data_IF_526817291399
#
_entry.id   IF_526817291399
#
_cell.length_a   1.000
_cell.length_b   1.000
_cell.length_c   1.000
_cell.angle_alpha   90.00
_cell.angle_beta   90.00
_cell.angle_gamma   90.00
#
_symmetry.space_group_name_H-M   'P 1'
#
loop_
_entity.id
_entity.type
_entity.pdbx_description
1 polymer ?
#
# COMPACT_ATOMS: atom_id res chain seq x y z
N UNK A 1 -32.00 20.73 -32.41
CA UNK A 1 -31.10 20.63 -32.59
C UNK A 1 -30.34 19.88 -31.48
N UNK A 2 -31.09 19.26 -30.32
CA UNK A 2 -30.53 19.31 -29.27
C UNK A 2 -31.12 18.20 -28.33
N UNK A 3 -31.58 17.31 -29.57
CA UNK A 3 -32.45 15.89 -28.78
C UNK A 3 -31.80 14.38 -28.46
N UNK A 4 -30.59 14.64 -28.82
CA UNK A 4 -29.78 13.20 -28.91
C UNK A 4 -28.87 13.22 -27.24
N UNK A 5 -29.04 13.99 -26.47
CA UNK A 5 -27.82 14.03 -25.35
C UNK A 5 -28.84 13.62 -24.31
N UNK A 6 -30.10 13.43 -24.20
CA UNK A 6 -30.76 13.31 -23.00
C UNK A 6 -31.49 11.39 -23.31
N UNK A 7 -31.13 10.63 -24.23
CA UNK A 7 -31.42 9.57 -24.36
C UNK A 7 -30.54 8.69 -23.46
N UNK A 8 -29.21 8.97 -23.84
CA UNK A 8 -27.84 8.39 -22.97
C UNK A 8 -27.44 8.59 -21.63
N UNK A 9 -28.42 8.99 -20.59
CA UNK A 9 -28.67 8.96 -19.42
C UNK A 9 -29.62 7.97 -18.55
N UNK A 10 -30.77 7.92 -19.44
CA UNK A 10 -31.48 6.54 -18.96
C UNK A 10 -31.00 5.90 -18.62
N UNK A 11 -30.00 4.84 -18.67
CA UNK A 11 -29.35 3.63 -18.77
C UNK A 11 -29.71 3.32 -17.20
N UNK A 12 -30.66 2.21 -17.40
CA UNK A 12 -31.16 1.58 -16.02
C UNK A 12 -30.01 1.11 -15.28
N UNK A 13 -30.50 1.11 -14.22
CA UNK A 13 -29.55 0.73 -12.87
C UNK A 13 -29.10 -1.12 -12.93
N UNK A 14 -28.56 -1.05 -13.09
CA UNK A 14 -27.98 -2.35 -13.69
C UNK A 14 -28.62 -3.56 -12.79
N UNK A 15 -28.78 -4.54 -13.72
CA UNK A 15 -29.55 -6.04 -12.10
C UNK A 15 -28.23 -6.30 -11.57
N UNK A 16 -28.63 -6.61 -10.13
CA UNK A 16 -27.69 -7.25 -9.78
C UNK A 16 -26.75 -8.63 -10.20
N UNK A 17 -27.25 -9.43 -11.09
CA UNK A 17 -26.81 -10.39 -11.79
C UNK A 17 -25.56 -9.69 -13.07
N UNK A 18 -26.06 -8.56 -13.28
CA UNK A 18 -25.24 -8.24 -13.97
C UNK A 18 -24.21 -7.66 -13.52
N UNK A 19 -24.46 -6.73 -12.29
CA UNK A 19 -22.82 -6.33 -11.15
C UNK A 19 -21.91 -7.66 -11.34
N UNK A 20 -22.30 -8.51 -11.01
CA UNK A 20 -21.87 -10.32 -10.33
C UNK A 20 -21.58 -10.71 -11.84
N UNK A 21 -21.81 -10.69 -12.86
CA UNK A 21 -21.13 -10.83 -14.14
C UNK A 21 -19.75 -9.93 -14.43
N UNK A 22 -19.97 -9.08 -14.47
CA UNK A 22 -18.83 -7.71 -14.64
C UNK A 22 -17.92 -8.27 -13.56
N UNK A 23 -18.30 -8.18 -12.29
CA UNK A 23 -16.89 -8.51 -11.51
C UNK A 23 -16.08 -9.70 -11.78
N UNK A 24 -16.90 -10.79 -11.77
CA UNK A 24 -16.36 -12.11 -12.63
C UNK A 24 -15.81 -11.96 -13.70
N UNK A 25 -16.27 -11.31 -14.56
CA UNK A 25 -15.26 -11.57 -16.08
C UNK A 25 -14.00 -10.53 -15.49
N UNK A 26 -14.46 -9.89 -15.05
CA UNK A 26 -13.13 -8.50 -14.87
C UNK A 26 -12.04 -9.35 -13.88
N UNK A 27 -12.10 -10.18 -12.77
CA UNK A 27 -11.98 -10.92 -11.37
C UNK A 27 -10.81 -12.37 -13.29
N UNK A 28 -11.58 -13.04 -13.76
CA UNK A 28 -11.02 -13.95 -14.92
C UNK A 28 -10.40 -13.22 -15.99
N UNK A 29 -10.46 -12.14 -15.93
CA UNK A 29 -9.64 -11.59 -17.44
C UNK A 29 -8.47 -11.11 -16.33
N UNK A 30 -8.48 -10.40 -15.40
CA UNK A 30 -7.51 -10.31 -14.01
C UNK A 30 -6.05 -11.69 -14.43
N UNK A 31 -7.47 -12.65 -13.51
CA UNK A 31 -6.54 -13.57 -13.75
C UNK A 31 -5.74 -14.17 -14.80
N UNK A 32 -6.27 -14.13 -15.86
CA UNK A 32 -5.55 -14.57 -17.30
C UNK A 32 -4.45 -13.55 -17.62
N UNK A 33 -4.10 -12.40 -17.16
CA UNK A 33 -3.30 -11.70 -17.63
C UNK A 33 -1.95 -12.14 -16.37
N UNK A 34 -2.02 -12.76 -15.44
CA UNK A 34 -1.16 -12.98 -14.03
C UNK A 34 -1.26 -14.55 -14.12
N UNK A 35 -2.29 -15.66 -14.74
CA UNK A 35 -1.80 -16.88 -14.97
C UNK A 35 -0.61 -17.77 -16.15
N UNK A 36 0.04 -16.59 -16.76
CA UNK A 36 0.98 -17.61 -17.62
C UNK A 36 2.13 -18.58 -16.82
N UNK A 37 1.85 -17.76 -15.48
CA UNK A 37 3.41 -18.03 -14.93
C UNK A 37 2.85 -19.80 -14.00
N UNK A 38 1.32 -20.38 -13.87
CA UNK A 38 0.98 -21.31 -13.51
C UNK A 38 1.35 -22.72 -14.65
N UNK A 39 1.46 -22.17 -16.07
CA UNK A 39 1.84 -23.40 -16.72
C UNK A 39 3.45 -23.69 -16.89
N UNK A 40 4.24 -22.53 -16.55
CA UNK A 40 5.86 -22.50 -16.64
C UNK A 40 6.79 -23.64 -16.12
N UNK A 41 5.64 -24.45 -15.14
CA UNK A 41 6.55 -25.30 -13.85
C UNK A 41 6.93 -26.74 -14.66
N UNK A 42 6.81 -27.11 -15.77
CA UNK A 42 6.48 -28.21 -16.76
C UNK A 42 7.83 -28.91 -17.72
N UNK A 43 8.35 -27.56 -18.16
CA UNK A 43 9.60 -27.57 -19.03
C UNK A 43 11.01 -27.23 -18.42
N UNK A 44 12.26 -27.61 -18.21
CA UNK A 44 13.12 -27.37 -17.72
C UNK A 44 14.28 -26.73 -19.24
N UNK A 45 13.81 -25.73 -20.26
CA UNK A 45 14.12 -24.60 -20.63
C UNK A 45 13.96 -23.26 -19.89
N UNK A 46 15.04 -23.20 -19.04
CA UNK A 46 15.20 -21.53 -18.94
C UNK A 46 15.12 -20.73 -19.82
N UNK A 47 14.68 -20.33 -20.03
CA UNK A 47 14.50 -18.92 -21.13
C UNK A 47 15.09 -18.11 -20.69
N UNK A 48 16.23 -17.85 -21.11
CA UNK A 48 17.37 -16.84 -20.95
C UNK A 48 16.76 -15.83 -21.34
N UNK A 49 16.20 -15.01 -20.60
CA UNK A 49 15.34 -13.38 -20.73
C UNK A 49 17.11 -12.51 -20.93
N UNK A 50 16.42 -11.84 -22.05
CA UNK A 50 17.36 -11.04 -22.35
C UNK A 50 17.80 -10.45 -20.82
N UNK A 51 19.02 -9.74 -20.46
CA UNK A 51 19.49 -8.71 -19.28
C UNK A 51 18.30 -7.76 -19.31
N UNK A 52 17.35 -7.28 -20.26
CA UNK A 52 16.92 -6.08 -19.62
C UNK A 52 15.56 -6.70 -19.72
N UNK A 53 15.32 -7.94 -20.18
CA UNK A 53 13.79 -8.50 -19.88
C UNK A 53 13.27 -8.43 -17.99
N UNK A 54 14.05 -8.59 -16.90
CA UNK A 54 13.62 -8.21 -15.85
C UNK A 54 13.33 -7.03 -15.16
N UNK A 55 14.10 -5.76 -15.66
CA UNK A 55 14.00 -4.60 -15.44
C UNK A 55 12.57 -4.37 -16.20
N UNK A 56 12.60 -4.88 -17.44
CA UNK A 56 11.33 -4.23 -18.36
C UNK A 56 9.74 -4.44 -17.50
N UNK A 57 10.15 -6.13 -16.72
CA UNK A 57 8.78 -6.60 -15.98
C UNK A 57 8.83 -5.95 -15.00
N UNK A 58 9.51 -6.03 -13.99
CA UNK A 58 9.53 -4.79 -12.94
C UNK A 58 8.88 -3.49 -13.07
N UNK A 59 9.57 -2.71 -14.30
CA UNK A 59 8.98 -1.30 -14.76
C UNK A 59 7.13 -1.29 -14.37
N UNK A 60 6.67 -2.60 -15.76
CA UNK A 60 5.18 -2.52 -16.09
C UNK A 60 4.48 -2.99 -14.82
N UNK A 61 5.14 -3.65 -14.25
CA UNK A 61 4.55 -4.67 -12.51
C UNK A 61 4.56 -3.46 -11.80
N UNK A 62 5.41 -2.59 -11.28
CA UNK A 62 5.75 -1.50 -10.38
C UNK A 62 4.88 -0.68 -10.74
N UNK A 63 4.69 0.16 -12.18
CA UNK A 63 3.61 1.09 -12.99
C UNK A 63 2.18 0.53 -12.79
N UNK A 64 1.46 -0.67 -12.79
CA UNK A 64 0.20 -0.81 -12.64
C UNK A 64 0.10 -1.08 -10.85
N UNK A 65 1.17 -1.51 -9.94
CA UNK A 65 1.13 -1.45 -8.53
C UNK A 65 1.16 -0.07 -8.09
N UNK A 66 1.51 0.98 -8.95
CA UNK A 66 1.26 2.37 -8.35
C UNK A 66 -0.26 3.20 -8.57
N UNK A 67 -0.61 2.87 -10.02
CA UNK A 67 -2.10 2.52 -10.12
C UNK A 67 -2.57 2.56 -8.93
N UNK A 68 -3.13 1.32 -8.94
CA UNK A 68 -3.36 0.35 -8.15
C UNK A 68 -3.59 0.72 -6.09
N UNK A 69 -2.49 0.37 -6.05
CA UNK A 69 -1.99 1.32 -4.65
C UNK A 69 -2.25 2.09 -3.91
N UNK A 70 -1.95 3.39 -4.87
CA UNK A 70 -2.72 4.69 -4.30
C UNK A 70 -4.65 4.80 -4.46
N UNK A 71 -5.10 4.25 -5.58
CA UNK A 71 -6.17 4.16 -5.35
C UNK A 71 -6.73 3.26 -4.10
N UNK A 72 -6.48 2.49 -4.25
CA UNK A 72 -6.34 1.77 -2.88
C UNK A 72 -6.17 2.25 -1.29
N UNK A 73 -5.26 3.29 -1.45
CA UNK A 73 -4.66 3.81 -0.07
C UNK A 73 -3.72 3.39 1.01
N UNK A 74 -3.52 2.51 0.22
CA UNK A 74 -1.91 1.35 0.72
C UNK A 74 -0.66 1.50 0.58
N UNK A 75 -0.44 2.67 -0.65
CA UNK A 75 1.26 2.30 -1.16
C UNK A 75 1.30 1.00 -1.56
N UNK A 76 2.68 1.32 -2.43
CA UNK A 76 3.02 0.43 -3.13
C UNK A 76 3.93 -0.80 -2.75
N UNK A 77 4.34 -0.61 -1.93
CA UNK A 77 5.32 -1.23 -1.28
C UNK A 77 4.48 -3.07 -0.86
N UNK A 78 3.28 -2.51 -0.19
CA UNK A 78 2.11 -3.95 0.51
C UNK A 78 1.97 -4.63 -0.74
N UNK A 79 2.14 -4.38 -1.79
CA UNK A 79 1.56 -4.96 -3.67
C UNK A 79 2.73 -5.20 -4.07
N UNK A 80 3.72 -4.45 -3.77
CA UNK A 80 5.29 -5.42 -4.50
C UNK A 80 5.78 -6.05 -4.06
N UNK A 81 6.18 -6.13 -2.42
CA UNK A 81 6.97 -7.48 -1.89
C UNK A 81 6.15 -8.63 -1.95
N UNK A 82 5.17 -9.18 -1.70
CA UNK A 82 4.24 -10.41 -1.97
C UNK A 82 4.43 -10.55 -3.24
N UNK A 83 4.33 -9.95 -4.16
CA UNK A 83 4.00 -10.38 -5.60
C UNK A 83 5.38 -10.45 -6.31
N UNK A 84 6.23 -9.79 -5.99
CA UNK A 84 7.89 -9.72 -6.68
C UNK A 84 8.43 -11.18 -5.57
N UNK A 85 7.91 -11.25 -4.61
CA UNK A 85 8.72 -12.28 -3.67
C UNK A 85 8.29 -13.98 -3.60
N UNK A 86 7.00 -13.93 -4.60
CA UNK A 86 6.48 -14.95 -5.13
C UNK A 86 6.50 -15.50 -6.34
N UNK A 87 6.68 -14.50 -7.07
CA UNK A 87 6.52 -14.24 -8.78
C UNK A 87 7.73 -14.04 -9.31
N UNK A 88 8.75 -13.45 -8.64
CA UNK A 88 10.10 -13.30 -9.33
C UNK A 88 11.44 -14.07 -8.72
N UNK A 89 12.21 -14.70 -9.41
CA UNK A 89 13.53 -15.46 -8.80
C UNK A 89 14.61 -14.46 -8.30
N UNK A 90 14.23 -13.63 -7.69
CA UNK A 90 14.99 -12.95 -6.76
C UNK A 90 14.93 -13.09 -5.14
N UNK A 91 16.16 -12.94 -4.69
CA UNK A 91 16.44 -13.07 -3.14
C UNK A 91 15.43 -12.16 -2.42
N UNK A 92 14.56 -13.02 -1.46
CA UNK A 92 14.22 -12.52 -0.65
C UNK A 92 14.19 -10.63 -0.26
N UNK A 93 15.40 -10.83 0.97
CA UNK A 93 16.05 -9.54 1.10
C UNK A 93 16.06 -8.36 0.10
N UNK A 94 16.62 -8.81 -1.78
CA UNK A 94 16.56 -7.74 -2.43
C UNK A 94 15.33 -7.07 -2.77
N UNK A 95 13.89 -7.89 -2.63
CA UNK A 95 12.76 -7.43 -2.34
C UNK A 95 12.43 -6.80 -1.57
N UNK A 96 12.48 -7.04 -0.57
CA UNK A 96 12.06 -6.01 0.77
C UNK A 96 12.93 -4.97 0.60
N UNK A 97 14.05 -4.92 0.56
CA UNK A 97 14.85 -3.27 0.32
C UNK A 97 14.00 -2.68 -1.08
N UNK A 98 14.16 -3.08 -1.85
CA UNK A 98 13.28 -2.80 -3.20
C UNK A 98 12.10 -1.90 -2.62
N UNK A 99 11.36 -2.82 -2.15
CA UNK A 99 9.77 -2.37 -1.37
C UNK A 99 9.77 -1.41 -0.50
N UNK A 100 10.67 -1.40 0.11
CA UNK A 100 10.94 0.67 0.88
C UNK A 100 10.97 1.16 0.75
N UNK A 101 12.22 1.43 -0.96
CA UNK A 101 12.21 2.34 -1.97
C UNK A 101 10.72 2.69 -2.82
N UNK A 102 10.44 1.69 -3.04
CA UNK A 102 8.87 1.40 -4.14
C UNK A 102 7.86 2.50 -3.00
N UNK A 103 7.48 2.01 -1.62
CA UNK A 103 6.64 1.97 -0.95
C UNK A 103 7.22 4.22 -0.57
N UNK A 104 8.30 4.56 -0.64
CA UNK A 104 8.64 6.07 -0.61
C UNK A 104 8.48 6.35 -2.00
N UNK A 105 8.99 5.86 -2.71
CA UNK A 105 8.64 6.73 -4.14
C UNK A 105 7.39 6.86 -4.67
N UNK A 106 6.82 6.00 -3.91
CA UNK A 106 4.72 6.09 -4.14
C UNK A 106 4.42 7.24 -3.30
N UNK A 107 4.93 7.44 -2.36
CA UNK A 107 4.57 8.62 -0.91
C UNK A 107 4.98 9.96 -2.00
N UNK A 108 6.36 9.95 -2.06
CA UNK A 108 6.78 11.07 -2.27
C UNK A 108 6.07 11.79 -3.84
N UNK A 109 5.80 10.70 -4.82
CA UNK A 109 4.81 10.84 -5.91
C UNK A 109 3.67 11.55 -6.04
N UNK A 110 3.09 10.91 -4.88
CA UNK A 110 1.44 11.36 -4.50
C UNK A 110 1.66 12.87 -3.40
N UNK A 111 2.47 12.81 -2.91
CA UNK A 111 3.03 13.98 -1.60
C UNK A 111 2.09 15.57 -2.01
N UNK A 112 3.00 15.93 -3.39
CA UNK A 112 2.62 17.22 -3.71
C UNK A 112 1.10 17.41 -4.11
N UNK A 113 0.35 16.97 -4.97
CA UNK A 113 -1.24 17.23 -4.69
C UNK A 113 -1.96 16.97 -3.54
N UNK A 114 -1.83 15.94 -2.75
CA UNK A 114 -2.14 16.13 -1.16
C UNK A 114 -1.89 16.91 -0.02
N UNK A 115 -0.68 17.54 -0.89
CA UNK A 115 0.07 18.97 0.40
C UNK A 115 -0.64 20.13 -0.02
N UNK A 116 -0.92 20.36 -1.79
CA UNK A 116 -1.63 21.52 -1.94
C UNK A 116 -3.37 21.61 -1.22
N UNK A 117 -3.69 20.41 -1.00
CA UNK A 117 -4.92 21.05 -1.04
C UNK A 117 -5.28 20.66 0.15
N UNK A 118 -4.58 21.11 1.84
CA UNK A 118 -4.20 21.34 3.05
C UNK A 118 -5.02 19.80 3.83
N UNK A 119 -4.87 18.90 3.53
CA UNK A 119 -5.58 17.75 3.95
C UNK A 119 -4.34 16.95 4.95
N UNK A 120 -3.09 16.72 4.24
CA UNK A 120 -2.01 16.27 5.03
C UNK A 120 -1.90 17.26 6.79
N UNK A 121 -1.78 16.70 7.50
CA UNK A 121 -1.34 17.21 8.78
C UNK A 121 0.24 16.45 9.45
N UNK A 122 1.21 18.39 9.45
CA UNK A 122 2.30 17.44 10.25
C UNK A 122 1.94 17.08 11.71
N UNK A 123 1.26 17.61 12.18
CA UNK A 123 1.03 17.45 13.73
C UNK A 123 0.46 15.81 13.70
N UNK A 124 -0.21 15.32 12.87
CA UNK A 124 -0.49 14.32 12.91
C UNK A 124 0.62 13.00 12.25
N UNK A 125 1.39 13.68 11.47
CA UNK A 125 1.81 12.65 10.86
C UNK A 125 3.94 12.68 11.76
N UNK A 126 4.31 13.65 12.49
CA UNK A 126 5.67 13.76 12.74
C UNK A 126 5.51 12.43 14.50
N UNK A 127 4.67 12.92 15.26
CA UNK A 127 4.66 11.91 16.33
C UNK A 127 4.58 9.82 15.86
N UNK A 128 3.60 9.98 14.68
CA UNK A 128 3.25 8.61 14.55
C UNK A 128 4.36 8.23 13.44
N UNK A 129 5.37 8.93 12.44
CA UNK A 129 6.33 8.38 11.99
C UNK A 129 7.53 8.14 12.67
N UNK A 130 7.76 9.28 14.08
CA UNK A 130 8.70 9.24 14.69
C UNK A 130 8.73 7.68 15.35
N UNK A 131 7.63 7.22 16.26
CA UNK A 131 7.13 6.02 16.84
C UNK A 131 7.52 4.59 15.52
N UNK A 132 6.77 4.75 14.62
CA UNK A 132 6.99 3.77 13.47
C UNK A 132 8.97 3.65 13.42
N UNK A 133 8.79 4.84 12.45
CA UNK A 133 10.83 5.26 12.27
C UNK A 133 11.54 4.30 13.33
N UNK A 134 11.67 4.60 14.52
CA UNK A 134 12.33 4.17 15.52
C UNK A 134 11.83 2.09 15.45
N UNK A 135 11.03 1.86 15.03
CA UNK A 135 10.51 0.64 15.47
C UNK A 135 10.86 -0.02 14.36
N UNK A 136 11.03 0.30 12.84
CA UNK A 136 11.34 -0.11 11.55
C UNK A 136 12.54 -0.47 11.45
N UNK A 137 13.55 0.64 12.01
CA UNK A 137 14.69 0.39 12.39
C UNK A 137 14.99 -1.06 13.08
N UNK A 138 14.23 -1.30 14.09
CA UNK A 138 14.58 -2.66 14.63
C UNK A 138 14.07 -3.90 14.19
N UNK A 139 12.60 -3.67 13.34
CA UNK A 139 11.86 -4.30 12.80
C UNK A 139 13.21 -4.98 11.26
N UNK A 140 13.74 -4.02 10.65
CA UNK A 140 14.81 -3.88 9.40
C UNK A 140 16.35 -4.92 9.79
N UNK A 141 16.45 -4.67 11.29
CA UNK A 141 18.06 -5.15 11.66
C UNK A 141 17.25 -7.02 11.94
N UNK A 142 16.24 -7.04 12.41
CA UNK A 142 15.42 -8.29 12.82
C UNK A 142 15.48 -9.02 11.29
N UNK A 143 14.53 -8.40 10.95
CA UNK A 143 14.22 -9.01 9.63
C UNK A 143 15.44 -9.92 8.61
N UNK A 144 16.33 -8.92 8.67
CA UNK A 144 17.34 -9.44 8.08
C UNK A 144 18.38 -10.27 9.07
N UNK A 145 18.85 -10.56 10.26
CA UNK A 145 19.02 -11.34 11.13
C UNK A 145 18.17 -12.51 10.65
N UNK A 146 17.11 -12.31 10.90
CA UNK A 146 15.80 -13.77 10.51
C UNK A 146 16.12 -14.42 9.00
N UNK A 147 16.59 -13.38 8.33
CA UNK A 147 16.99 -13.85 6.93
C UNK A 147 17.94 -14.93 6.66
N UNK A 148 19.06 -14.57 7.43
CA UNK A 148 20.25 -14.25 6.96
C UNK A 148 20.66 -16.06 8.11
N UNK A 149 19.74 -16.50 8.86
CA UNK A 149 19.37 -17.88 9.39
C UNK A 149 18.74 -18.49 8.80
N UNK A 150 17.38 -18.73 7.99
CA UNK A 150 17.08 -19.18 6.68
C UNK A 150 15.51 -17.96 5.71
N UNK A 151 16.03 -18.00 4.67
CA UNK A 151 15.01 -17.22 3.74
C UNK A 151 13.43 -17.68 3.88
N UNK A 152 13.12 -18.98 4.25
CA UNK A 152 11.98 -19.48 3.95
C UNK A 152 11.18 -18.75 5.83
N UNK A 153 11.86 -19.13 6.61
CA UNK A 153 11.38 -18.18 7.63
C UNK A 153 10.29 -16.78 7.35
N UNK A 154 11.21 -15.62 7.26
CA UNK A 154 10.90 -14.65 6.63
C UNK A 154 9.81 -14.66 5.26
N UNK A 155 9.56 -15.91 4.42
CA UNK A 155 9.06 -16.00 3.49
C UNK A 155 7.79 -16.57 3.84
N UNK A 156 7.90 -17.29 4.43
CA UNK A 156 6.42 -17.94 5.35
C UNK A 156 5.64 -17.17 6.28
N UNK A 157 6.36 -15.86 7.14
CA UNK A 157 5.91 -14.52 8.03
C UNK A 157 5.29 -13.99 7.10
N UNK A 158 6.23 -13.82 6.41
CA UNK A 158 6.02 -12.60 5.44
C UNK A 158 4.08 -13.22 4.50
N UNK A 159 4.16 -14.26 4.56
CA UNK A 159 2.65 -14.68 3.80
C UNK A 159 1.78 -14.65 5.22
N UNK A 160 2.17 -15.09 5.85
CA UNK A 160 1.25 -14.95 7.11
C UNK A 160 0.42 -13.48 7.42
N UNK A 161 1.50 -12.51 7.58
CA UNK A 161 1.31 -11.04 7.50
C UNK A 161 0.45 -10.47 6.62
N UNK A 162 0.76 -11.39 5.23
CA UNK A 162 -0.08 -10.41 4.40
C UNK A 162 -1.41 -11.26 4.51
N UNK A 163 -1.60 -12.21 4.89
CA UNK A 163 -3.01 -12.70 5.05
C UNK A 163 -3.93 -12.31 6.60
N UNK A 164 -3.14 -11.81 7.63
CA UNK A 164 -3.29 -10.77 8.06
C UNK A 164 -3.75 -9.69 8.04
N UNK A 165 -2.71 -8.88 7.15
CA UNK A 165 -3.15 -7.51 6.39
C UNK A 165 -4.87 -7.78 5.92
N UNK A 166 -4.69 -8.76 5.01
CA UNK A 166 -6.14 -9.20 3.86
C UNK A 166 -7.30 -8.91 4.95
N UNK A 167 -7.26 -10.00 6.00
CA UNK A 167 -8.42 -9.49 7.08
C UNK A 167 -8.75 -8.26 7.67
N UNK A 168 -7.89 -7.75 7.89
CA UNK A 168 -7.75 -6.13 8.44
C UNK A 168 -8.73 -5.47 7.53
N UNK A 169 -7.90 -5.52 6.42
CA UNK A 169 -8.69 -4.91 4.98
C UNK A 169 -10.27 -4.75 5.03
N UNK A 170 -10.61 -6.55 4.70
CA UNK A 170 -11.83 -7.01 4.72
C UNK A 170 -12.62 -6.57 5.84
N UNK A 171 -12.12 -6.34 6.78
CA UNK A 171 -13.31 -6.28 8.32
C UNK A 171 -12.87 -4.51 8.39
N UNK A 172 -12.20 -4.02 8.28
CA UNK A 172 -12.32 -2.02 8.42
C UNK A 172 -13.49 -1.52 7.98
N UNK A 173 -14.02 -0.73 8.75
CA UNK A 173 -14.94 0.12 8.29
C UNK A 173 -14.23 1.75 7.95
N UNK A 174 -14.06 2.30 6.84
CA UNK A 174 -14.01 3.41 7.10
C UNK A 174 -15.19 4.49 7.69
N UNK A 175 -15.08 5.57 8.88
CA UNK A 175 -15.89 6.15 8.53
C UNK A 175 -15.53 7.80 8.16
N UNK A 176 -16.28 7.95 7.48
CA UNK A 176 -16.14 9.53 6.41
C UNK A 176 -16.56 10.72 7.69
N UNK A 177 -16.62 10.45 8.81
CA UNK A 177 -17.08 11.40 9.09
C UNK A 177 -16.91 10.96 11.10
N UNK A 178 -15.77 10.61 11.65
CA UNK A 178 -15.86 10.34 13.01
C UNK A 178 -16.38 11.64 13.71
N UNK A 179 -16.50 10.71 15.13
CA UNK A 179 -17.35 12.18 16.02
C UNK A 179 -16.12 12.90 16.52
N UNK A 180 -16.64 13.97 17.11
CA UNK A 180 -15.67 15.34 17.54
C UNK A 180 -16.15 14.76 19.13
N UNK A 181 -15.53 14.12 19.71
CA UNK A 181 -15.70 13.67 21.26
C UNK A 181 -13.80 13.94 21.54
N UNK A 182 -14.13 14.93 22.82
CA UNK A 182 -13.16 15.91 23.30
C UNK A 182 -11.47 14.95 23.92
N UNK A 183 -10.33 15.49 22.77
CA UNK A 183 -9.25 14.72 22.99
C UNK A 183 -8.46 14.39 24.32
N UNK A 184 -7.98 13.45 24.31
CA UNK A 184 -6.98 13.00 25.54
C UNK A 184 -6.04 13.70 25.88
N UNK A 185 -5.41 13.84 26.87
CA UNK A 185 -4.48 14.35 27.25
C UNK A 185 -3.38 14.59 26.17
N UNK A 186 -2.78 13.34 25.49
CA UNK A 186 -1.88 13.60 24.59
C UNK A 186 -1.74 14.01 23.60
N UNK A 187 -3.20 14.63 22.97
CA UNK A 187 -3.82 15.09 21.75
C UNK A 187 -3.97 16.43 22.05
N UNK A 188 -4.29 16.94 23.24
CA UNK A 188 -3.90 18.52 24.09
C UNK A 188 -2.60 18.57 23.21
N UNK A 189 -1.83 18.30 24.46
CA UNK A 189 0.21 18.04 24.05
C UNK A 189 -0.06 18.77 22.97
N UNK A 190 -0.28 17.33 21.97
CA UNK A 190 0.38 17.48 20.85
C UNK A 190 -0.45 18.45 19.64
N UNK A 191 -1.16 18.84 20.27
CA UNK A 191 -2.16 20.47 19.42
C UNK A 191 -2.53 19.50 18.18
N UNK A 192 -2.87 18.25 18.31
CA UNK A 192 -3.47 17.51 16.92
C UNK A 192 -4.78 17.61 16.59
N UNK A 193 -5.19 19.09 15.91
CA UNK A 193 -6.53 19.34 15.61
C UNK A 193 -5.95 19.76 14.04
N UNK A 194 -7.10 19.83 13.35
CA UNK A 194 -7.11 20.85 11.80
C UNK A 194 -8.38 21.09 11.48
N UNK A 195 -8.36 21.94 10.64
CA UNK A 195 -9.58 22.38 9.72
C UNK A 195 -9.21 22.45 8.16
N UNK A 196 -10.15 21.40 7.60
CA UNK A 196 -9.85 21.15 5.77
C UNK A 196 -11.24 21.38 5.16
N UNK A 197 -11.06 22.22 4.03
CA UNK A 197 -12.20 22.52 3.54
C UNK A 197 -12.50 21.11 2.48
N UNK A 198 -13.79 21.02 2.42
CA UNK A 198 -14.41 19.45 1.68
C UNK A 198 -14.86 20.10 0.35
N UNK A 199 -13.93 19.76 -0.47
CA UNK A 199 -14.24 20.21 -2.14
C UNK A 199 -16.02 19.65 -2.63
N UNK A 200 -16.57 18.31 -2.03
CA UNK A 200 -17.91 18.84 -2.29
C UNK A 200 -18.82 19.89 -1.70
N UNK A 201 -18.94 20.03 -0.99
CA UNK A 201 -19.26 20.89 0.28
C UNK A 201 -19.55 22.59 0.07
N UNK A 202 -18.01 22.66 -0.05
CA UNK A 202 -17.27 23.71 0.37
C UNK A 202 -17.51 24.14 1.58
N UNK A 203 -18.05 23.20 2.74
CA UNK A 203 -17.89 23.78 3.84
C UNK A 203 -16.44 23.26 4.73
N UNK A 204 -16.01 24.16 5.62
CA UNK A 204 -14.92 23.86 6.61
C UNK A 204 -15.39 22.64 7.85
N UNK A 205 -14.48 21.38 7.61
CA UNK A 205 -14.58 20.53 8.56
C UNK A 205 -13.51 20.39 9.42
N UNK A 206 -13.71 20.95 10.67
CA UNK A 206 -13.22 20.88 11.99
C UNK A 206 -12.75 19.57 12.09
N UNK A 207 -11.80 18.98 12.90
CA UNK A 207 -11.58 17.48 13.14
C UNK A 207 -10.35 17.40 14.21
N UNK A 208 -10.15 17.16 15.58
CA UNK A 208 -9.46 16.63 16.51
C UNK A 208 -9.35 15.19 16.49
N UNK A 209 -8.10 14.43 16.96
CA UNK A 209 -8.04 13.06 16.47
C UNK A 209 -7.89 12.84 18.67
N UNK A 210 -8.84 11.69 18.83
CA UNK A 210 -8.80 10.88 20.23
C UNK A 210 -7.90 9.92 20.09
N UNK A 211 -7.76 8.91 21.29
CA UNK A 211 -6.99 7.84 21.34
C UNK A 211 -5.35 8.34 20.78
N UNK A 212 -5.18 8.90 20.94
CA UNK A 212 -3.31 8.95 20.34
C UNK A 212 -2.30 8.48 20.90
N UNK A 213 -2.71 7.77 22.19
CA UNK A 213 -1.65 6.89 22.83
C UNK A 213 -1.58 5.67 22.11
N UNK A 214 -3.16 5.16 22.45
CA UNK A 214 -3.60 3.90 21.06
C UNK A 214 -3.06 3.72 19.79
N UNK A 215 -2.85 4.69 19.39
CA UNK A 215 -2.84 4.87 17.80
C UNK A 215 -1.04 4.65 17.95
N UNK A 216 -0.10 5.32 18.58
CA UNK A 216 0.88 5.39 18.35
C UNK A 216 1.50 4.17 19.34
N UNK A 217 0.93 3.48 20.01
CA UNK A 217 1.04 1.96 20.11
C UNK A 217 0.68 1.13 19.20
N UNK A 218 -0.18 1.29 18.27
CA UNK A 218 -0.34 0.20 17.25
C UNK A 218 0.95 0.57 15.77
N UNK A 219 1.25 2.04 15.97
CA UNK A 219 2.78 2.51 14.88
C UNK A 219 3.74 1.70 15.52
N UNK A 220 4.03 1.33 16.62
CA UNK A 220 5.48 0.34 17.25
C UNK A 220 5.17 -0.99 16.25
N UNK A 221 4.34 -1.26 16.68
CA UNK A 221 3.58 -3.13 15.57
C UNK A 221 4.33 -2.51 14.11
N UNK A 222 3.22 -1.51 13.48
CA UNK A 222 3.57 -1.27 11.97
C UNK A 222 5.11 -1.08 11.33
N UNK A 223 5.81 0.17 12.18
CA UNK A 223 6.80 0.21 12.04
C UNK A 223 8.13 -1.32 12.16
N UNK A 224 7.65 -2.35 13.24
CA UNK A 224 8.31 -3.16 13.10
C UNK A 224 7.95 -4.24 11.80
N UNK A 225 6.83 -4.36 11.87
CA UNK A 225 6.40 -5.16 10.30
C UNK A 225 6.79 -4.68 8.96
N UNK A 226 6.91 -3.06 9.15
CA UNK A 226 7.04 -2.59 7.77
C UNK A 226 8.40 -2.91 7.43
N UNK A 227 9.06 -2.81 8.78
CA UNK A 227 10.90 -2.79 8.74
C UNK A 227 11.69 -4.44 8.55
N UNK A 228 10.33 -5.42 8.78
CA UNK A 228 11.07 -6.87 8.53
C UNK A 228 10.63 -6.90 7.75
N UNK A 229 9.25 -6.47 6.89
CA UNK A 229 9.29 -7.22 5.29
C UNK A 229 9.35 -6.21 4.21
N UNK A 230 9.85 -5.23 4.53
CA UNK A 230 10.00 -4.07 3.74
C UNK A 230 8.47 -3.76 2.94
N UNK A 231 7.52 -3.76 3.63
CA UNK A 231 5.98 -4.05 2.87
C UNK A 231 6.02 -1.96 3.00
N UNK A 232 6.37 -1.69 3.51
CA UNK A 232 6.11 -0.36 3.72
C UNK A 232 4.81 0.02 5.22
N UNK A 233 4.63 0.75 5.78
CA UNK A 233 3.50 0.98 6.74
C UNK A 233 2.36 1.65 6.28
N UNK A 234 1.78 1.39 4.94
CA UNK A 234 0.67 1.91 4.46
C UNK A 234 -0.42 1.29 4.35
N UNK A 235 -0.55 0.06 4.55
CA UNK A 235 -1.27 -0.68 5.04
C UNK A 235 -2.48 -0.41 5.82
N UNK A 236 -1.21 0.14 7.15
CA UNK A 236 -1.90 0.26 8.20
C UNK A 236 -2.27 1.79 8.74
N UNK A 237 -1.60 2.40 8.05
CA UNK A 237 -1.59 3.71 8.63
C UNK A 237 -2.82 4.39 8.39
N UNK A 238 -3.32 4.18 7.56
CA UNK A 238 -5.06 4.71 7.12
C UNK A 238 -5.98 4.55 8.10
N UNK A 239 -6.22 2.81 8.18
CA UNK A 239 -7.33 2.28 9.31
C UNK A 239 -6.42 2.81 10.94
N UNK A 240 -5.62 2.79 11.06
CA UNK A 240 -5.15 3.34 12.79
C UNK A 240 -5.83 4.83 12.82
N UNK A 241 -5.33 5.32 11.78
CA UNK A 241 -5.49 7.11 11.84
C UNK A 241 -6.90 7.40 11.52
N UNK A 242 -7.82 6.84 10.78
CA UNK A 242 -9.03 6.90 10.69
C UNK A 242 -9.87 6.14 11.81
N UNK A 243 -9.52 4.99 12.40
CA UNK A 243 -10.66 4.02 13.20
C UNK A 243 -10.15 4.25 14.07
N UNK A 244 -8.78 4.11 15.11
CA UNK A 244 -8.69 4.63 16.43
C UNK A 244 -7.88 5.50 16.75
N UNK A 245 -7.32 6.79 15.55
CA UNK A 245 -7.31 8.27 16.23
C UNK A 245 -8.62 9.12 15.97
N UNK A 246 -9.61 8.46 14.90
CA UNK A 246 -10.96 9.39 14.98
C UNK A 246 -10.36 10.57 13.16
N UNK A 247 -9.05 10.38 12.77
CA UNK A 247 -9.04 11.11 11.81
C UNK A 247 -10.26 10.51 10.84
N UNK A 248 -10.35 12.06 10.01
CA UNK A 248 -11.24 11.99 8.85
C UNK A 248 -9.98 10.91 7.73
N UNK A 249 -11.13 10.39 6.87
CA UNK A 249 -10.32 9.64 6.10
C UNK A 249 -9.21 10.13 5.03
N UNK A 250 -9.87 11.40 4.49
CA UNK A 250 -8.80 12.11 3.74
C UNK A 250 -7.89 12.85 4.42
N UNK A 251 -8.14 13.22 5.29
CA UNK A 251 -7.13 13.37 6.30
C UNK A 251 -5.77 12.27 6.94
N UNK A 252 -6.06 11.22 6.78
CA UNK A 252 -5.73 10.05 6.97
C UNK A 252 -4.85 9.35 6.01
N UNK A 253 -5.24 9.42 4.82
CA UNK A 253 -4.87 9.00 3.53
C UNK A 253 -3.64 10.02 3.53
N UNK A 254 -3.61 11.20 3.12
CA UNK A 254 -2.55 12.49 3.45
C UNK A 254 -1.85 12.51 4.26
N UNK A 255 -1.98 12.46 5.38
CA UNK A 255 -0.93 12.01 6.44
C UNK A 255 -0.30 10.80 6.63
N UNK A 256 -1.10 10.03 6.15
CA UNK A 256 -0.36 8.68 5.86
C UNK A 256 0.56 8.37 5.25
N UNK A 257 0.93 9.33 3.78
CA UNK A 257 1.83 9.60 2.78
C UNK A 257 2.90 10.24 3.34
N UNK A 258 2.71 11.42 4.24
CA UNK A 258 3.95 12.14 4.56
C UNK A 258 4.36 11.09 5.92
N UNK A 259 3.70 10.25 6.99
CA UNK A 259 4.25 9.30 7.64
C UNK A 259 5.11 8.13 7.12
N UNK A 260 4.94 7.74 6.28
CA UNK A 260 5.48 6.99 5.07
C UNK A 260 6.77 7.08 4.77
N UNK A 261 7.23 7.96 4.42
CA UNK A 261 8.22 8.88 3.97
C UNK A 261 9.26 9.35 4.45
N UNK A 262 9.14 9.14 6.02
CA UNK A 262 9.71 9.02 6.76
C UNK A 262 10.23 7.90 7.27
N UNK A 263 9.29 7.34 7.96
CA UNK A 263 9.54 6.03 8.37
C UNK A 263 9.79 4.87 6.78
N UNK A 264 9.97 4.62 5.86
CA UNK A 264 10.30 4.15 4.89
C UNK A 264 11.72 4.53 4.53
N UNK A 265 12.19 5.62 4.29
CA UNK A 265 13.71 6.43 4.43
C UNK A 265 14.40 5.66 5.58
N UNK A 266 14.04 5.41 6.65
CA UNK A 266 14.46 5.25 7.84
C UNK A 266 15.40 3.39 7.78
N UNK A 267 14.15 2.72 7.45
CA UNK A 267 14.56 1.13 7.27
C UNK A 267 15.12 1.26 6.00
N UNK A 268 14.65 1.87 4.52
CA UNK A 268 15.32 1.68 2.81
C UNK A 268 16.98 1.71 3.99
N UNK A 269 17.60 2.91 4.50
CA UNK A 269 18.45 3.13 4.53
C UNK A 269 19.48 1.89 5.64
N UNK A 270 18.85 1.22 6.57
CA UNK A 270 19.48 0.12 6.64
C UNK A 270 20.07 -1.12 5.92
N UNK A 271 18.77 -1.54 4.96
CA UNK A 271 19.02 -2.53 3.54
C UNK A 271 20.02 -2.07 2.68
N UNK A 272 20.05 -0.79 2.73
CA UNK A 272 21.09 -0.20 1.59
C UNK A 272 22.50 -0.43 2.13
N UNK A 273 22.69 0.10 3.50
CA UNK A 273 23.91 0.08 4.48
C UNK A 273 24.28 -1.77 4.49
N UNK A 274 23.09 -2.70 4.95
CA UNK A 274 23.59 -4.16 4.37
C UNK A 274 23.51 -4.60 2.98
N UNK A 275 24.01 -3.76 2.09
CA UNK A 275 23.63 -4.61 0.46
C UNK A 275 22.51 -4.99 -0.17
N UNK A 276 21.63 -4.73 1.03
CA UNK A 276 19.97 -5.60 0.51
C UNK A 276 19.78 -4.75 -0.80
N UNK A 277 20.31 -4.00 -1.47
CA UNK A 277 19.54 -3.28 -1.97
C UNK A 277 20.18 -3.45 -3.86
N UNK A 278 19.38 -3.80 -5.07
CA UNK A 278 20.13 -4.17 -6.11
C UNK A 278 19.82 -2.87 -7.03
N UNK A 279 20.61 -2.18 -7.71
CA UNK A 279 20.25 -0.95 -8.70
C UNK A 279 19.20 -1.41 -9.82
N UNK A 280 19.55 -2.31 -10.47
CA UNK A 280 18.99 -3.28 -11.28
C UNK A 280 17.75 -3.55 -10.74
N UNK A 281 17.51 -3.93 -9.86
CA UNK A 281 15.86 -4.21 -9.65
C UNK A 281 15.00 -2.95 -9.26
N UNK A 282 15.93 -2.07 -8.47
CA UNK A 282 15.31 -0.90 -7.76
C UNK A 282 15.19 0.54 -8.31
N UNK A 283 15.59 0.33 -9.72
CA UNK A 283 15.68 2.27 -10.32
C UNK A 283 14.36 1.32 -11.29
N UNK A 284 14.67 0.51 -11.80
CA UNK A 284 13.24 0.10 -13.16
C UNK A 284 11.99 0.23 -12.32
N UNK A 285 12.42 -0.76 -11.08
CA UNK A 285 10.53 -0.66 -9.96
C UNK A 285 10.19 1.12 -10.01
N UNK A 286 11.46 1.59 -9.20
CA UNK A 286 11.11 3.23 -8.58
C UNK A 286 10.19 4.07 -9.67
N UNK A 287 11.07 4.09 -10.75
CA UNK A 287 10.59 4.94 -12.02
C UNK A 287 9.49 4.56 -12.31
N UNK A 288 9.04 3.03 -12.38
CA UNK A 288 7.39 2.32 -12.95
C UNK A 288 6.39 2.69 -11.53
N UNK A 289 6.85 2.34 -10.51
CA UNK A 289 5.90 2.98 -9.10
C UNK A 289 5.75 4.63 -9.28
N UNK A 290 6.44 5.33 -9.36
CA UNK A 290 6.26 6.83 -9.71
C UNK A 290 5.60 7.41 -10.55
N UNK A 291 5.75 7.07 -12.10
CA UNK A 291 4.70 7.32 -12.93
C UNK A 291 3.32 6.71 -12.85
N UNK A 292 3.30 5.57 -12.55
CA UNK A 292 1.83 4.97 -12.06
C UNK A 292 1.68 5.36 -10.38
N UNK A 293 1.99 5.58 -9.99
CA UNK A 293 1.24 6.58 -8.82
C UNK A 293 0.87 8.20 -8.80
N UNK A 294 1.24 8.81 -9.64
CA UNK A 294 0.93 10.11 -10.41
C UNK A 294 -0.23 9.69 -11.43
N UNK A 295 -0.41 8.74 -11.88
CA UNK A 295 -1.32 8.80 -12.91
C UNK A 295 -2.53 7.81 -11.82
N UNK A 296 -2.40 7.25 -10.60
CA UNK A 296 -3.58 7.05 -10.05
C UNK A 296 -3.68 7.87 -9.17
N UNK A 297 -2.71 8.66 -8.70
CA UNK A 297 -3.53 10.40 -7.97
C UNK A 297 -4.41 10.90 -8.42
N UNK A 298 -4.09 11.15 -9.62
CA UNK A 298 -5.03 11.92 -10.77
C UNK A 298 -6.33 11.05 -11.11
N UNK A 299 -6.40 10.02 -10.97
CA UNK A 299 -8.00 9.04 -11.33
C UNK A 299 -8.57 8.88 -10.09
N UNK A 300 -7.88 8.92 -8.64
CA UNK A 300 -8.66 9.16 -7.54
C UNK A 300 -10.17 9.11 -7.15
N UNK A 301 -10.58 10.89 -7.95
CA UNK A 301 -11.62 11.10 -7.74
C UNK A 301 -12.75 10.65 -8.65
N UNK A 302 -12.25 9.95 -9.26
CA UNK A 302 -13.05 9.43 -10.55
C UNK A 302 -13.60 8.11 -10.78
N UNK A 303 -12.92 6.91 -9.70
CA UNK A 303 -12.83 5.64 -9.36
C UNK A 303 -13.92 5.64 -7.92
N UNK A 304 -14.28 4.30 -7.92
CA UNK A 304 -15.05 4.06 -6.66
C UNK A 304 -13.86 3.40 -5.70
N UNK A 305 -13.53 3.99 -4.58
CA UNK A 305 -12.91 3.31 -4.04
C UNK A 305 -12.71 1.20 -3.60
N UNK A 306 -13.88 1.41 -3.58
CA UNK A 306 -14.05 0.32 -2.88
C UNK A 306 -14.13 -1.30 -4.21
N UNK A 307 -13.93 -0.75 -5.36
CA UNK A 307 -13.85 -1.67 -6.35
C UNK A 307 -12.45 -2.54 -6.21
N UNK A 308 -11.87 -0.99 -6.35
CA UNK A 308 -10.38 -1.27 -6.37
C UNK A 308 -9.49 -1.71 -5.09
N UNK A 309 -10.34 -1.84 -3.81
CA UNK A 309 -10.27 -2.56 -2.74
C UNK A 309 -10.31 -3.61 -2.64
N UNK A 310 -11.10 -4.38 -3.64
CA UNK A 310 -11.63 -5.86 -3.58
C UNK A 310 -10.04 -6.52 -4.36
N UNK A 311 -10.04 -5.71 -5.79
CA UNK A 311 -8.72 -6.15 -6.73
C UNK A 311 -7.49 -6.18 -5.73
N UNK A 312 -7.11 -5.63 -4.65
CA UNK A 312 -5.58 -5.63 -3.97
C UNK A 312 -5.72 -6.62 -3.16
N UNK A 313 -7.19 -6.50 -2.03
CA UNK A 313 -7.33 -7.84 -1.18
C UNK A 313 -7.52 -9.11 -1.92
N UNK A 314 -7.95 -9.80 -3.29
CA UNK A 314 -7.70 -10.71 -4.15
C UNK A 314 -6.13 -11.35 -4.97
N UNK A 315 -5.53 -10.02 -5.05
CA UNK A 315 -3.95 -9.99 -5.65
C UNK A 315 -3.15 -10.34 -4.14
N UNK A 316 -3.49 -9.57 -3.12
CA UNK A 316 -3.00 -10.08 -1.53
C UNK A 316 -3.06 -11.49 -1.14
N UNK A 317 -4.64 -11.80 -1.24
CA UNK A 317 -4.75 -13.46 -0.89
C UNK A 317 -3.68 -14.35 -1.76
N UNK A 318 -3.69 -14.23 -2.86
CA UNK A 318 -3.22 -14.98 -3.85
C UNK A 318 -1.27 -14.70 -3.75
N UNK A 319 -0.71 -13.93 -3.44
CA UNK A 319 0.22 -13.39 -3.17
C UNK A 319 0.91 -13.95 -1.27
N UNK A 320 -0.01 -14.38 -0.60
CA UNK A 320 -0.08 -14.49 0.78
C UNK A 320 0.10 -15.72 0.78
N UNK A 321 -0.97 -16.68 0.37
CA UNK A 321 -1.09 -17.98 -0.40
C UNK A 321 0.34 -18.63 -0.83
N UNK A 322 0.65 -18.11 -1.92
CA UNK A 322 1.83 -18.41 -2.33
C UNK A 322 3.09 -18.06 -1.98
N UNK A 323 3.22 -17.20 -1.02
CA UNK A 323 4.50 -17.08 -0.12
C UNK A 323 4.74 -18.36 0.94
N UNK A 324 3.53 -18.59 1.61
CA UNK A 324 3.57 -19.40 2.18
C UNK A 324 4.01 -20.82 1.88
N UNK A 325 3.19 -21.14 0.81
CA UNK A 325 3.56 -22.02 -0.17
C UNK A 325 5.00 -22.57 -0.92
N UNK A 326 6.02 -21.35 -1.16
CA UNK A 326 7.29 -21.34 -1.88
C UNK A 326 8.08 -21.30 -0.09
N UNK A 327 7.61 -20.74 0.92
CA UNK A 327 8.36 -21.15 1.69
C UNK A 327 8.33 -22.72 2.94
N UNK A 328 7.40 -23.67 2.22
CA UNK A 328 7.33 -24.84 2.53
C UNK A 328 7.99 -25.45 0.89
N UNK A 329 8.48 -24.62 0.27
CA UNK A 329 9.42 -25.71 -0.99
C UNK A 329 8.29 -26.13 -2.32
N UNK A 330 7.28 -25.33 -2.30
CA UNK A 330 6.23 -25.26 -3.19
C UNK A 330 5.94 -24.29 -4.11
#
# INVERSE_FOLDING_TARGET
MFGWAYQFFAWNKPDSSMKQSIKIKFILTFYSIFTPTVIFSATDEVLTMPWWGWPAALFFTTFFIGIFGVLAGIGGGVLFVPLASSFFPFHIDFVRGTGLFIALGSSLAAAPHLLEKNLASIKLALPTALVASAFAIVGAFFGLWLSALNPAYIQGSLGVTIIGIVFIMLFAKDSEHPSVDGGNYLTQMLHISGIYQEETTGKEVSWTVHNTGKGLFCFVFVGLLAGIFGLGAGWANVPILNMIMGAPVKVAVATSGLALSVTDSTAAWIYLNKGAVLPMITVPSLVGIMLGARIGSKLLPKVKPAAVRYIVISVLFLAGVRSIMKAFGY
#
